data_IF_592602196390
#
_entry.id   IF_592602196390
#
_cell.length_a   1.000
_cell.length_b   1.000
_cell.length_c   1.000
_cell.angle_alpha   90.00
_cell.angle_beta   90.00
_cell.angle_gamma   90.00
#
_symmetry.space_group_name_H-M   'P 1'
#
loop_
_entity.id
_entity.type
_entity.pdbx_description
1 polymer ?
#
# COMPACT_ATOMS: atom_id res chain seq x y z
N UNK A 1 -22.51 -13.22 -4.68
CA UNK A 1 -22.41 -11.78 -4.75
C UNK A 1 -22.71 -11.09 -5.65
N UNK A 2 -24.12 -9.97 -5.50
CA UNK A 2 -24.43 -9.17 -6.31
C UNK A 2 -23.27 -8.84 -6.91
N UNK A 3 -22.55 -8.08 -8.23
CA UNK A 3 -21.13 -7.58 -9.06
C UNK A 3 -20.91 -6.39 -7.71
N UNK A 4 -19.95 -6.75 -7.16
CA UNK A 4 -19.35 -5.26 -6.62
C UNK A 4 -18.85 -4.05 -7.24
N UNK A 5 -18.69 -4.67 -8.64
CA UNK A 5 -18.19 -3.73 -9.52
C UNK A 5 -18.27 -4.61 -10.34
N UNK A 6 -18.17 -4.13 -12.00
CA UNK A 6 -17.50 -4.82 -13.15
C UNK A 6 -16.37 -4.27 -13.21
N UNK A 7 -15.47 -5.73 -13.59
CA UNK A 7 -13.89 -5.56 -13.76
C UNK A 7 -13.55 -5.82 -14.91
N UNK A 8 -12.13 -5.41 -15.06
CA UNK A 8 -11.88 -5.89 -16.44
C UNK A 8 -10.28 -6.73 -16.22
N UNK A 9 -10.23 -7.82 -16.67
CA UNK A 9 -8.75 -8.63 -16.08
C UNK A 9 -7.61 -8.02 -17.50
N UNK A 10 -6.48 -7.48 -16.99
CA UNK A 10 -5.54 -6.99 -17.68
C UNK A 10 -4.46 -7.96 -17.47
N UNK A 11 -3.72 -8.72 -18.51
CA UNK A 11 -3.22 -9.89 -18.45
C UNK A 11 -2.27 -10.68 -19.93
N UNK A 12 -1.93 -11.66 -19.32
CA UNK A 12 -1.16 -12.32 -20.55
C UNK A 12 -2.65 -13.25 -21.19
N UNK A 13 -2.47 -13.36 -22.42
CA UNK A 13 -3.04 -14.81 -23.01
C UNK A 13 -2.26 -15.92 -22.89
N UNK A 14 -3.34 -16.46 -23.04
CA UNK A 14 -2.20 -18.36 -22.57
C UNK A 14 -1.76 -18.77 -21.40
N UNK A 15 -2.81 -18.29 -20.48
CA UNK A 15 -3.40 -18.93 -19.26
C UNK A 15 -4.66 -19.54 -19.15
N UNK A 16 -4.81 -19.73 -18.01
CA UNK A 16 -6.53 -20.50 -17.82
C UNK A 16 -7.19 -19.07 -17.29
N UNK A 17 -6.61 -18.03 -17.14
CA UNK A 17 -8.00 -16.83 -16.72
C UNK A 17 -8.26 -16.36 -18.27
N UNK A 18 -9.26 -15.92 -18.54
CA UNK A 18 -10.17 -15.28 -19.33
C UNK A 18 -9.11 -13.90 -19.67
N UNK A 19 -8.94 -13.22 -19.90
CA UNK A 19 -8.34 -11.75 -20.39
C UNK A 19 -9.28 -10.81 -21.15
N UNK A 20 -9.30 -9.62 -20.56
CA UNK A 20 -10.09 -8.27 -21.45
C UNK A 20 -9.61 -7.37 -22.25
N UNK A 21 -8.20 -7.42 -21.41
CA UNK A 21 -7.10 -6.52 -21.80
C UNK A 21 -5.55 -6.94 -22.07
N UNK A 22 -5.33 -7.76 -23.19
CA UNK A 22 -4.36 -8.64 -23.21
C UNK A 22 -3.16 -7.88 -23.87
N UNK A 23 -1.89 -8.06 -22.49
CA UNK A 23 -0.30 -7.34 -22.89
C UNK A 23 0.53 -8.48 -23.90
N UNK A 24 0.36 -9.71 -23.87
CA UNK A 24 0.98 -10.49 -24.58
C UNK A 24 0.37 -12.10 -24.28
N UNK A 25 1.69 -12.82 -24.62
CA UNK A 25 1.09 -14.59 -24.55
C UNK A 25 1.53 -15.16 -23.38
N UNK A 26 1.17 -15.48 -22.68
CA UNK A 26 2.35 -16.60 -21.72
C UNK A 26 2.38 -18.15 -22.87
N UNK A 27 3.07 -18.51 -22.23
CA UNK A 27 3.82 -19.89 -23.22
C UNK A 27 4.22 -21.07 -21.49
N UNK A 28 3.17 -22.10 -21.62
CA UNK A 28 3.65 -22.67 -20.88
C UNK A 28 5.48 -23.54 -20.79
N UNK A 29 5.81 -23.31 -19.60
CA UNK A 29 7.53 -23.42 -19.68
C UNK A 29 8.27 -22.17 -19.81
N UNK A 30 7.44 -20.98 -19.92
CA UNK A 30 8.61 -19.38 -20.21
C UNK A 30 9.35 -19.60 -19.05
N UNK A 31 10.31 -17.95 -19.60
CA UNK A 31 11.40 -17.85 -18.36
C UNK A 31 10.77 -17.26 -17.43
N UNK A 32 11.67 -16.86 -16.36
CA UNK A 32 11.00 -15.59 -15.53
C UNK A 32 10.97 -14.51 -15.50
N UNK A 33 11.74 -13.79 -16.72
CA UNK A 33 12.39 -12.98 -17.92
C UNK A 33 10.75 -12.58 -18.45
N UNK A 34 10.89 -13.58 -19.08
CA UNK A 34 8.83 -13.44 -19.99
C UNK A 34 7.94 -13.27 -19.09
N UNK A 35 7.92 -13.55 -17.77
CA UNK A 35 6.52 -13.77 -16.81
C UNK A 35 6.54 -11.84 -15.72
N UNK A 36 7.72 -11.63 -15.47
CA UNK A 36 7.79 -10.59 -15.61
C UNK A 36 7.67 -9.39 -16.43
N UNK A 37 8.63 -9.35 -17.73
CA UNK A 37 7.54 -8.66 -19.00
C UNK A 37 6.44 -8.40 -19.20
N UNK A 38 5.50 -9.70 -18.55
CA UNK A 38 4.17 -9.76 -18.66
C UNK A 38 3.16 -9.02 -17.82
N UNK A 39 3.60 -9.16 -16.65
CA UNK A 39 3.44 -8.32 -15.62
C UNK A 39 3.69 -7.18 -15.70
N UNK A 40 5.01 -6.52 -15.43
CA UNK A 40 5.01 -5.11 -15.94
C UNK A 40 4.37 -4.90 -17.33
N UNK A 41 4.07 -5.08 -18.42
CA UNK A 41 3.07 -4.86 -19.27
C UNK A 41 1.50 -4.66 -18.50
N UNK A 42 1.23 -5.20 -17.62
CA UNK A 42 -0.04 -5.43 -16.93
C UNK A 42 -0.27 -4.40 -16.18
N UNK A 43 0.80 -3.87 -15.50
CA UNK A 43 1.10 -2.65 -14.32
C UNK A 43 0.44 -1.70 -15.23
N UNK A 44 1.21 -1.21 -16.69
CA UNK A 44 1.66 -0.38 -17.26
C UNK A 44 0.18 -0.09 -18.18
N UNK A 45 -0.87 -1.35 -18.80
CA UNK A 45 -2.05 -1.28 -18.75
C UNK A 45 -3.21 -0.92 -18.38
N UNK A 46 -3.39 -1.02 -16.89
CA UNK A 46 -3.99 -0.94 -16.05
C UNK A 46 -4.19 0.26 -15.69
N UNK A 47 -2.49 0.65 -15.50
CA UNK A 47 -2.43 1.91 -14.66
C UNK A 47 -3.28 3.42 -16.12
N UNK A 48 -2.68 3.21 -17.52
CA UNK A 48 -3.07 4.10 -18.60
C UNK A 48 -4.42 3.64 -18.43
N UNK A 49 -5.24 2.62 -18.67
CA UNK A 49 -6.69 2.90 -18.19
C UNK A 49 -7.43 3.60 -17.45
N UNK A 50 -6.59 3.23 -15.93
CA UNK A 50 -7.23 3.87 -14.65
C UNK A 50 -7.16 5.59 -14.82
N UNK A 51 -5.95 6.44 -15.27
CA UNK A 51 -5.08 7.25 -15.79
C UNK A 51 -6.17 8.29 -17.55
N UNK A 52 -6.91 7.13 -18.52
CA UNK A 52 -8.20 7.47 -19.44
C UNK A 52 -9.45 7.77 -18.43
N UNK A 53 -9.34 7.37 -16.89
CA UNK A 53 -10.86 6.85 -16.72
C UNK A 53 -11.85 5.81 -17.14
N UNK A 54 -11.13 5.55 -17.72
CA UNK A 54 -11.78 3.98 -18.87
C UNK A 54 -12.14 2.70 -17.36
N UNK A 55 -11.37 2.75 -16.50
CA UNK A 55 -11.55 2.37 -15.15
C UNK A 55 -11.41 3.18 -13.79
N UNK A 56 -12.20 2.93 -12.76
CA UNK A 56 -12.07 3.79 -12.05
C UNK A 56 -11.40 3.56 -10.41
N UNK A 57 -10.56 2.41 -10.90
CA UNK A 57 -9.42 1.71 -10.10
C UNK A 57 -8.71 0.51 -10.15
N UNK A 58 -7.96 -0.23 -9.56
CA UNK A 58 -6.94 -1.00 -9.77
C UNK A 58 -7.06 -2.01 -8.71
N UNK A 59 -7.36 -2.90 -8.67
CA UNK A 59 -6.60 -3.93 -8.11
C UNK A 59 -5.31 -5.29 -8.68
N UNK A 60 -4.11 -5.02 -7.89
CA UNK A 60 -3.36 -5.78 -8.84
C UNK A 60 -3.07 -7.08 -8.27
N UNK A 61 -3.14 -8.38 -8.50
CA UNK A 61 -2.15 -9.37 -8.30
C UNK A 61 -0.93 -9.35 -7.43
N UNK A 62 -0.39 -10.25 -7.05
CA UNK A 62 0.91 -10.49 -6.66
C UNK A 62 2.19 -10.71 -7.66
N UNK A 63 3.06 -10.13 -7.46
CA UNK A 63 4.22 -10.43 -8.94
C UNK A 63 5.66 -10.44 -8.54
N UNK A 64 6.44 -11.43 -8.76
CA UNK A 64 8.02 -11.21 -8.74
C UNK A 64 9.23 -10.25 -8.71
N UNK A 65 8.97 -9.71 -7.84
CA UNK A 65 10.13 -8.83 -7.73
C UNK A 65 11.85 -8.76 -8.70
N UNK A 66 11.96 -10.50 -8.52
CA UNK A 66 13.28 -10.37 -9.71
C UNK A 66 13.07 -10.77 -10.92
N UNK A 67 11.52 -11.71 -11.23
CA UNK A 67 11.21 -11.72 -12.38
C UNK A 67 10.93 -10.58 -13.24
N UNK A 68 10.23 -9.72 -12.66
CA UNK A 68 10.00 -7.84 -12.92
C UNK A 68 10.89 -7.13 -13.52
N UNK A 69 12.24 -7.21 -12.70
CA UNK A 69 13.64 -6.85 -13.39
C UNK A 69 14.60 -7.54 -14.31
N UNK A 70 14.00 -8.72 -14.20
CA UNK A 70 14.55 -9.80 -15.45
C UNK A 70 13.63 -9.28 -16.94
N UNK A 71 12.67 -8.63 -16.57
CA UNK A 71 11.65 -8.92 -17.74
C UNK A 71 12.01 -7.41 -18.12
N UNK A 72 12.83 -6.06 -17.92
CA UNK A 72 12.97 -4.90 -18.44
C UNK A 72 12.69 -3.66 -17.35
N UNK A 73 11.82 -3.98 -16.29
CA UNK A 73 11.61 -3.20 -15.36
C UNK A 73 12.37 -2.72 -14.16
N UNK A 74 12.98 -1.44 -13.89
CA UNK A 74 13.87 -1.46 -13.42
C UNK A 74 13.52 -1.14 -11.95
N UNK A 75 12.11 -0.96 -11.64
CA UNK A 75 11.18 -0.51 -10.06
C UNK A 75 11.26 -1.67 -9.60
N UNK A 76 11.33 -1.47 -8.17
CA UNK A 76 11.70 -2.65 -7.24
C UNK A 76 10.13 -3.57 -6.68
N UNK A 77 9.14 -2.58 -7.21
CA UNK A 77 7.53 -3.25 -7.11
C UNK A 77 6.67 -2.31 -7.84
N UNK A 78 5.09 -2.81 -7.51
CA UNK A 78 4.13 -1.90 -7.92
C UNK A 78 4.37 -0.72 -7.53
N UNK A 79 4.59 0.26 -6.28
CA UNK A 79 4.53 0.92 -5.62
C UNK A 79 5.15 2.19 -6.60
N UNK A 80 6.58 1.54 -6.01
CA UNK A 80 7.68 2.51 -7.01
C UNK A 80 7.11 2.70 -8.42
N UNK A 81 7.02 1.67 -9.23
CA UNK A 81 6.65 1.44 -10.54
C UNK A 81 5.34 2.64 -10.51
N UNK A 82 4.06 2.42 -10.09
CA UNK A 82 2.98 3.41 -10.28
C UNK A 82 3.54 4.53 -9.60
N UNK A 83 4.64 4.95 -8.83
CA UNK A 83 4.56 6.00 -8.53
C UNK A 83 5.57 6.89 -9.75
N UNK A 84 6.14 6.15 -10.76
CA UNK A 84 6.93 6.77 -11.47
C UNK A 84 5.58 7.06 -13.15
N UNK A 85 5.35 6.14 -13.16
CA UNK A 85 4.07 6.22 -14.29
C UNK A 85 3.15 7.07 -14.08
N UNK A 86 2.94 7.81 -12.98
CA UNK A 86 2.16 8.30 -12.72
C UNK A 86 2.38 10.34 -12.00
N UNK A 87 3.78 10.27 -11.78
CA UNK A 87 4.29 11.34 -11.42
C UNK A 87 4.15 11.96 -10.36
N UNK A 88 3.46 10.71 -9.22
CA UNK A 88 3.09 11.54 -7.74
C UNK A 88 4.10 10.50 -6.75
N UNK A 89 4.16 11.56 -5.64
CA UNK A 89 4.39 11.04 -4.50
C UNK A 89 3.45 9.70 -4.11
N UNK A 90 4.33 8.93 -3.31
CA UNK A 90 3.12 7.74 -2.69
C UNK A 90 3.48 7.17 -1.64
N UNK A 91 2.59 7.03 -0.67
CA UNK A 91 2.25 6.05 0.76
C UNK A 91 1.95 4.84 0.43
N UNK A 92 2.66 4.17 1.06
CA UNK A 92 1.82 2.68 1.61
C UNK A 92 1.18 2.51 2.41
N UNK A 93 -0.36 2.17 2.78
CA UNK A 93 -0.96 2.28 3.66
C UNK A 93 -1.54 0.66 3.49
N UNK A 94 -1.30 -0.15 5.04
CA UNK A 94 -2.26 -1.03 5.33
C UNK A 94 -3.70 -1.28 5.84
N UNK A 95 -4.67 -1.08 5.33
CA UNK A 95 -5.96 -0.90 5.95
C UNK A 95 -6.79 -1.89 6.20
N UNK A 96 -7.23 -2.04 7.41
CA UNK A 96 -8.68 -3.33 7.39
C UNK A 96 -9.41 -2.62 8.49
N UNK A 97 -10.68 -3.11 8.77
CA UNK A 97 -11.62 -1.99 8.87
C UNK A 97 -11.69 -1.97 10.19
N UNK A 98 -10.15 -2.08 11.27
CA UNK A 98 -10.39 -1.27 12.63
C UNK A 98 -9.24 -0.48 12.37
N UNK A 99 -8.16 -1.03 11.44
CA UNK A 99 -6.64 0.14 11.99
C UNK A 99 -6.28 0.20 10.48
N UNK A 100 -5.45 1.30 10.12
CA UNK A 100 -5.08 1.59 8.73
C UNK A 100 -3.61 1.72 9.29
N UNK A 101 -2.77 1.68 9.10
CA UNK A 101 -1.28 2.01 8.84
C UNK A 101 -0.46 2.22 7.91
N UNK A 102 0.02 3.07 7.77
CA UNK A 102 0.72 3.57 6.91
C UNK A 102 2.26 4.22 7.24
N UNK A 103 3.37 3.93 6.18
CA UNK A 103 4.24 3.19 5.99
C UNK A 103 5.35 5.01 5.65
N UNK A 104 6.04 5.71 7.08
CA UNK A 104 6.77 6.53 6.21
C UNK A 104 8.26 6.57 5.67
N UNK A 105 8.86 5.70 5.93
CA UNK A 105 9.65 4.62 5.25
C UNK A 105 9.08 3.16 5.11
N UNK A 106 9.82 2.46 3.91
CA UNK A 106 9.08 1.00 3.56
C UNK A 106 10.34 0.05 3.50
N UNK A 107 11.14 -0.26 2.53
CA UNK A 107 11.81 -1.39 2.68
C UNK A 107 12.78 -1.12 2.75
N UNK A 108 13.79 -1.01 4.16
CA UNK A 108 15.17 -0.35 4.22
C UNK A 108 15.76 -1.35 5.06
N UNK A 109 17.02 -1.67 5.42
CA UNK A 109 17.72 -1.91 6.65
C UNK A 109 17.39 -1.39 8.20
N UNK A 110 17.37 -2.34 8.52
CA UNK A 110 16.63 -1.61 10.52
C UNK A 110 17.79 -0.46 10.54
N UNK A 111 19.46 -0.43 10.38
CA UNK A 111 20.43 0.09 10.20
C UNK A 111 20.48 1.64 9.74
N UNK A 112 19.63 1.59 8.86
CA UNK A 112 19.52 2.68 8.28
C UNK A 112 18.24 3.42 8.17
N UNK A 113 17.30 3.02 9.15
CA UNK A 113 15.97 3.76 9.22
C UNK A 113 16.39 5.15 9.91
N UNK A 114 16.83 4.97 11.20
CA UNK A 114 17.61 6.29 11.80
C UNK A 114 17.92 7.66 10.92
N UNK A 115 18.81 7.29 9.94
CA UNK A 115 19.03 8.55 8.51
C UNK A 115 18.06 8.83 7.82
N UNK A 116 16.84 7.46 7.35
CA UNK A 116 16.30 7.57 6.26
C UNK A 116 14.71 8.52 6.85
N UNK A 117 14.33 8.56 8.27
CA UNK A 117 13.55 9.43 8.73
C UNK A 117 13.27 10.53 8.82
N UNK A 118 12.99 11.61 8.17
CA UNK A 118 13.54 12.24 8.33
C UNK A 118 12.29 13.45 7.96
N UNK A 119 12.22 14.81 8.45
CA UNK A 119 10.76 15.40 8.76
C UNK A 119 9.89 15.70 7.29
N UNK A 120 11.10 15.04 5.86
CA UNK A 120 10.49 15.48 4.55
C UNK A 120 9.39 14.28 4.25
N UNK A 121 9.70 13.45 4.87
CA UNK A 121 9.39 11.81 4.60
C UNK A 121 7.87 11.52 5.81
N UNK A 122 8.26 12.55 6.74
CA UNK A 122 6.45 12.51 7.67
C UNK A 122 6.01 13.67 7.44
N UNK A 123 6.51 14.63 6.12
CA UNK A 123 4.96 15.62 6.39
C UNK A 123 4.59 14.72 5.09
N UNK A 124 5.24 14.70 4.07
CA UNK A 124 4.23 13.78 2.46
C UNK A 124 3.88 12.62 3.24
N UNK A 125 4.14 11.86 4.25
CA UNK A 125 3.41 10.62 4.61
C UNK A 125 2.26 11.04 4.95
N UNK A 126 1.78 12.52 5.81
CA UNK A 126 1.33 12.93 6.25
C UNK A 126 -0.18 13.99 5.41
N UNK A 127 0.36 14.29 4.49
CA UNK A 127 -0.45 14.95 3.04
C UNK A 127 -0.80 13.87 2.14
N UNK A 128 -0.17 13.21 1.63
CA UNK A 128 -0.69 11.28 1.22
C UNK A 128 -2.11 11.38 2.05
N UNK A 129 -1.69 10.77 3.29
CA UNK A 129 -2.47 9.98 4.34
C UNK A 129 -3.32 11.01 4.52
N UNK A 130 -3.79 12.38 4.69
CA UNK A 130 -4.73 13.45 4.54
C UNK A 130 -5.61 12.84 3.37
N UNK A 131 -4.93 13.25 2.51
CA UNK A 131 -5.94 13.22 0.99
C UNK A 131 -6.46 11.93 0.61
N UNK A 132 -5.56 10.84 1.19
CA UNK A 132 -6.50 9.29 1.16
C UNK A 132 -7.52 9.21 1.84
N UNK A 133 -7.36 9.69 3.28
CA UNK A 133 -8.09 9.51 3.77
C UNK A 133 -9.52 10.24 3.78
N UNK A 134 -9.67 11.66 3.29
CA UNK A 134 -10.80 12.28 2.58
C UNK A 134 -11.20 11.86 1.25
N UNK A 135 -10.49 11.71 0.37
CA UNK A 135 -10.88 11.56 -1.14
C UNK A 135 -11.49 10.25 -1.08
N UNK A 136 -10.95 9.03 -0.48
CA UNK A 136 -10.89 7.66 -0.63
C UNK A 136 -11.62 6.34 0.47
N UNK A 137 -11.76 7.51 1.94
CA UNK A 137 -12.29 7.33 2.90
C UNK A 137 -13.29 7.49 3.49
N UNK A 138 -13.91 8.81 2.75
CA UNK A 138 -14.82 10.24 3.10
C UNK A 138 -14.75 11.11 4.74
N UNK A 139 -13.47 10.66 5.18
CA UNK A 139 -13.29 11.49 6.17
C UNK A 139 -12.50 12.82 6.25
N UNK A 140 -14.08 13.76 6.26
CA UNK A 140 -13.46 15.18 5.89
C UNK A 140 -12.38 15.60 7.17
N UNK A 141 -12.31 15.22 8.25
CA UNK A 141 -11.42 15.68 9.18
C UNK A 141 -10.53 14.62 9.65
N UNK A 142 -9.51 14.19 9.00
CA UNK A 142 -9.06 12.87 9.50
C UNK A 142 -7.97 13.41 10.74
N UNK A 143 -7.82 12.48 11.52
CA UNK A 143 -7.31 12.49 12.92
C UNK A 143 -6.02 11.44 12.39
N UNK A 144 -4.89 11.80 11.98
CA UNK A 144 -3.55 10.95 11.94
C UNK A 144 -2.93 11.24 13.21
N UNK A 145 -2.46 9.71 13.55
CA UNK A 145 -0.95 9.86 14.78
C UNK A 145 -0.34 9.56 13.81
N UNK A 146 1.32 10.06 14.29
CA UNK A 146 2.24 9.47 14.24
C UNK A 146 2.87 8.56 15.35
N UNK A 147 3.63 7.34 14.86
CA UNK A 147 4.25 6.67 15.60
C UNK A 147 5.76 6.91 16.58
N UNK A 148 6.12 7.24 18.00
CA UNK A 148 7.47 7.50 17.73
C UNK A 148 8.34 6.18 17.03
N UNK A 149 9.23 6.54 17.03
CA UNK A 149 10.47 6.16 16.09
C UNK A 149 11.25 4.82 17.70
N UNK A 150 11.47 6.05 18.58
CA UNK A 150 12.34 5.40 19.61
C UNK A 150 11.01 4.78 20.67
N UNK A 151 11.45 3.70 21.40
CA UNK A 151 10.87 2.99 22.33
C UNK A 151 10.51 4.27 23.14
N UNK A 152 9.50 4.30 23.81
CA UNK A 152 8.53 5.30 24.88
C UNK A 152 9.15 7.11 24.37
N UNK A 153 9.03 7.02 23.16
CA UNK A 153 8.99 8.14 22.36
C UNK A 153 10.69 8.50 23.11
N UNK A 154 11.50 8.20 23.22
CA UNK A 154 13.44 8.46 23.63
C UNK A 154 12.99 8.80 24.76
N UNK A 155 11.81 8.54 25.79
CA UNK A 155 12.17 8.82 27.43
C UNK A 155 13.21 9.59 27.74
N UNK A 156 12.74 11.49 27.35
CA UNK A 156 12.97 12.45 27.32
C UNK A 156 14.86 12.40 27.17
N UNK A 157 15.24 11.60 26.08
CA UNK A 157 16.49 11.61 25.78
C UNK A 157 17.52 10.36 25.91
N UNK A 158 16.91 9.22 26.53
CA UNK A 158 17.57 8.22 27.61
C UNK A 158 17.78 7.59 26.31
N UNK A 159 16.44 6.96 24.94
CA UNK A 159 16.74 6.28 24.40
C UNK A 159 16.86 6.65 22.87
N UNK A 160 17.59 8.19 22.13
CA UNK A 160 17.18 8.79 21.31
C UNK A 160 16.75 10.10 21.48
N UNK A 161 17.04 10.80 20.71
CA UNK A 161 16.15 12.21 20.71
C UNK A 161 15.83 12.99 19.34
N UNK A 162 15.45 11.80 18.77
CA UNK A 162 14.86 12.40 16.84
C UNK A 162 13.72 12.15 16.87
N UNK A 163 12.53 11.60 17.95
CA UNK A 163 11.40 11.83 18.61
C UNK A 163 11.04 13.57 18.87
N UNK A 164 11.99 13.99 19.52
CA UNK A 164 11.82 15.06 20.35
C UNK A 164 12.50 16.39 19.33
N UNK A 165 13.83 16.27 18.41
CA UNK A 165 14.35 17.22 17.63
C UNK A 165 13.80 16.92 16.21
N UNK A 166 12.90 16.08 15.73
CA UNK A 166 13.08 15.74 14.40
C UNK A 166 11.33 15.46 14.09
N UNK A 167 10.56 14.33 14.81
CA UNK A 167 9.32 14.32 14.70
C UNK A 167 8.27 14.85 15.25
N UNK A 168 8.32 15.21 16.30
CA UNK A 168 7.26 16.13 17.08
C UNK A 168 7.38 17.67 16.09
N UNK A 169 8.48 18.05 16.09
CA UNK A 169 8.78 19.64 14.97
C UNK A 169 7.64 19.00 13.64
N UNK A 170 7.80 18.01 12.82
CA UNK A 170 7.53 17.26 11.79
C UNK A 170 5.75 17.68 11.89
N UNK A 171 5.77 16.44 12.94
CA UNK A 171 4.06 16.20 12.77
C UNK A 171 3.20 17.80 12.95
N UNK A 172 3.75 18.49 14.15
CA UNK A 172 3.14 19.82 14.34
C UNK A 172 3.09 20.59 13.14
N UNK A 173 4.41 20.79 12.17
CA UNK A 173 4.13 21.41 11.07
C UNK A 173 2.95 20.84 10.29
N UNK A 174 2.78 19.58 10.17
CA UNK A 174 2.30 18.63 9.33
C UNK A 174 0.58 18.52 9.99
N UNK A 175 0.52 19.33 10.67
CA UNK A 175 -1.22 18.71 11.72
C UNK A 175 -1.86 17.59 12.06
N UNK A 176 -0.64 16.95 12.38
CA UNK A 176 -1.08 15.24 12.80
C UNK A 176 -0.46 15.33 14.63
N UNK A 177 -0.79 14.16 15.17
CA UNK A 177 -0.79 14.58 16.81
C UNK A 177 0.43 13.24 17.01
N UNK A 178 1.26 13.18 17.96
CA UNK A 178 2.42 12.95 18.20
C UNK A 178 3.57 13.39 18.28
N UNK A 179 4.53 12.30 18.23
CA UNK A 179 5.13 11.55 18.40
C UNK A 179 4.30 10.50 19.58
N UNK A 180 3.18 9.74 19.30
CA UNK A 180 3.59 8.66 20.41
C UNK A 180 4.17 7.32 20.87
N UNK A 181 4.34 6.27 21.68
CA UNK A 181 5.02 5.24 22.07
C UNK A 181 4.08 4.35 21.49
N UNK A 182 4.99 3.19 20.49
CA UNK A 182 4.30 2.83 19.24
C UNK A 182 3.64 1.58 20.13
N UNK A 183 3.76 1.41 21.29
CA UNK A 183 3.36 0.28 22.43
C UNK A 183 1.65 0.61 22.47
N UNK A 184 1.56 1.86 22.80
CA UNK A 184 0.24 2.73 23.13
C UNK A 184 -0.47 3.31 21.96
N UNK A 185 0.36 4.06 21.20
CA UNK A 185 -0.54 4.29 19.43
C UNK A 185 -1.25 3.66 18.90
N UNK A 186 -1.24 2.60 18.72
CA UNK A 186 -2.03 1.41 17.89
C UNK A 186 -2.84 0.76 19.06
N UNK A 187 -3.14 0.42 19.92
CA UNK A 187 -3.87 0.67 21.33
C UNK A 187 -4.97 1.34 20.84
N UNK A 188 -4.78 2.45 21.00
CA UNK A 188 -5.23 3.67 21.27
C UNK A 188 -6.03 3.85 19.57
N UNK A 189 -5.31 3.48 18.48
CA UNK A 189 -6.36 3.64 16.96
C UNK A 189 -6.96 2.99 16.63
N UNK A 190 -6.61 1.47 17.47
CA UNK A 190 -8.05 -0.16 17.62
C UNK A 190 -9.18 0.23 18.46
N UNK A 191 -8.82 1.48 19.40
CA UNK A 191 -10.29 2.22 20.40
C UNK A 191 -10.98 3.35 18.96
N UNK A 192 -10.36 3.31 18.27
CA UNK A 192 -10.73 4.37 17.32
C UNK A 192 -10.60 6.26 17.85
N UNK A 193 -9.07 6.10 18.20
CA UNK A 193 -9.55 7.20 18.81
C UNK A 193 -8.72 8.16 17.95
N UNK A 194 -7.89 7.36 16.88
CA UNK A 194 -7.48 8.17 15.37
C UNK A 194 -7.70 7.25 13.84
N UNK A 195 -7.72 7.72 13.43
CA UNK A 195 -8.45 7.09 11.68
C UNK A 195 -7.34 6.78 10.63
N UNK A 196 -5.65 6.71 11.26
CA UNK A 196 -4.50 6.55 10.89
C UNK A 196 -3.55 6.56 11.50
N UNK A 197 -2.58 5.89 11.55
CA UNK A 197 -1.04 6.07 12.07
C UNK A 197 0.13 5.76 11.40
N UNK A 198 0.71 6.93 11.14
CA UNK A 198 1.83 7.03 10.32
C UNK A 198 2.86 6.25 11.19
N UNK A 199 3.63 4.97 10.90
CA UNK A 199 4.83 4.05 11.27
C UNK A 199 6.28 4.77 10.90
N UNK A 200 7.07 5.07 11.38
CA UNK A 200 8.39 5.62 11.17
C UNK A 200 9.15 4.57 10.29
N UNK A 201 8.89 3.54 10.00
CA UNK A 201 9.31 2.34 9.59
C UNK A 201 8.22 0.98 9.49
N UNK A 202 8.64 0.41 8.67
CA UNK A 202 7.89 -1.39 7.82
C UNK A 202 7.32 -2.09 9.37
N UNK A 203 8.66 -2.62 10.14
CA UNK A 203 8.43 -3.85 10.89
C UNK A 203 7.04 -3.35 12.11
N UNK A 204 7.28 -2.05 12.75
CA UNK A 204 6.89 -1.58 13.67
C UNK A 204 5.22 -1.33 13.54
N UNK A 205 4.99 -1.00 11.89
CA UNK A 205 3.42 -0.53 11.40
C UNK A 205 3.37 -1.88 11.12
N UNK A 206 3.43 -2.88 10.54
CA UNK A 206 3.36 -4.08 9.92
C UNK A 206 3.10 -5.43 10.92
N UNK A 207 3.94 -5.10 12.07
CA UNK A 207 3.47 -6.05 13.39
C UNK A 207 2.12 -5.57 13.96
N UNK A 208 2.23 -4.40 14.05
CA UNK A 208 0.69 -4.15 14.37
C UNK A 208 -0.79 -4.44 13.55
N UNK A 209 -1.16 -4.03 12.32
CA UNK A 209 -1.43 -4.28 11.44
C UNK A 209 -1.73 -5.55 11.26
N UNK A 210 -0.94 -6.78 10.74
CA UNK A 210 -0.76 -7.76 10.43
C UNK A 210 -1.73 -8.73 12.03
N UNK A 211 -1.25 -7.77 13.23
CA UNK A 211 -2.00 -9.13 14.40
C UNK A 211 -3.15 -8.78 14.26
N UNK A 212 -3.52 -7.24 13.88
CA UNK A 212 -4.53 -6.99 14.31
C UNK A 212 -5.72 -7.07 13.53
N UNK A 213 -5.48 -7.58 12.19
CA UNK A 213 -6.40 -7.96 10.89
C UNK A 213 -6.61 -9.49 10.88
N UNK A 214 -5.77 -10.05 11.15
CA UNK A 214 -6.25 -11.36 10.98
C UNK A 214 -6.56 -12.14 9.88
N UNK A 215 -5.23 -11.53 8.77
CA UNK A 215 -5.50 -11.64 7.25
C UNK A 215 -5.99 -10.84 6.32
N UNK A 216 -6.92 -9.82 6.75
CA UNK A 216 -8.53 -9.23 6.17
C UNK A 216 -7.53 -7.60 5.77
N UNK A 217 -5.89 -7.64 6.02
CA UNK A 217 -5.53 -6.19 5.66
C UNK A 217 -5.36 -6.31 4.26
N UNK A 218 -5.55 -4.97 3.61
CA UNK A 218 -5.57 -4.81 2.66
C UNK A 218 -4.37 -3.78 2.17
N UNK A 219 -3.28 -3.53 0.98
CA UNK A 219 -2.64 -3.05 1.04
C UNK A 219 -3.25 -1.84 -0.36
N UNK A 220 -2.76 -0.41 0.37
CA UNK A 220 -3.57 0.55 -0.50
C UNK A 220 -2.19 1.70 -1.13
N UNK A 221 -2.32 1.98 -1.98
CA UNK A 221 -1.07 2.93 -2.61
C UNK A 221 -1.94 4.22 -2.35
N UNK A 222 -1.45 4.99 -1.52
CA UNK A 222 -1.83 6.73 -1.40
C UNK A 222 -1.27 7.60 -2.71
N UNK A 223 -2.07 8.27 -2.90
CA UNK A 223 -1.36 9.39 -3.36
C UNK A 223 -1.51 9.33 -4.96
N UNK A 224 -1.71 8.23 -5.54
CA UNK A 224 -2.30 7.89 -7.11
C UNK A 224 -3.57 8.97 -7.34
N UNK A 225 -3.66 9.12 -8.48
CA UNK A 225 -4.69 9.56 -9.24
C UNK A 225 -6.16 8.60 -8.88
N UNK A 226 -6.13 7.57 -9.01
CA UNK A 226 -6.88 6.41 -8.86
C UNK A 226 -6.59 5.93 -7.68
N UNK A 227 -7.62 4.78 -7.26
CA UNK A 227 -7.32 4.15 -6.11
C UNK A 227 -6.59 2.68 -6.39
N UNK A 228 -5.87 2.38 -5.91
CA UNK A 228 -5.27 0.84 -5.69
C UNK A 228 -5.00 0.10 -5.50
N UNK A 229 -5.42 -1.08 -5.33
CA UNK A 229 -5.16 -1.99 -4.19
C UNK A 229 -4.18 -3.15 -4.34
N UNK A 230 -3.87 -4.32 -2.85
CA UNK A 230 -3.62 -4.99 -3.44
C UNK A 230 -3.84 -6.23 -2.23
N UNK A 231 -3.19 -7.36 -2.63
CA UNK A 231 -3.37 -8.51 -1.16
C UNK A 231 -2.04 -8.27 -0.37
N UNK A 232 -2.55 -8.70 0.95
CA UNK A 232 -1.27 -8.91 1.61
C UNK A 232 0.28 -9.86 1.59
N UNK A 233 -0.37 -10.73 0.72
CA UNK A 233 0.62 -12.06 0.16
C UNK A 233 1.35 -11.33 -1.21
N UNK A 234 2.41 -12.82 -0.93
CA UNK A 234 2.99 -12.74 -2.42
C UNK A 234 2.73 -13.79 -3.07
N UNK A 235 3.48 -14.14 -4.28
CA UNK A 235 3.16 -14.78 -5.66
C UNK A 235 2.90 -16.23 -5.88
N UNK A 236 3.39 -16.65 -4.01
CA UNK A 236 3.26 -18.37 -3.94
C UNK A 236 3.51 -19.63 -4.93
N UNK A 237 4.61 -18.99 -6.04
CA UNK A 237 4.94 -19.93 -7.07
C UNK A 237 4.98 -21.43 -6.56
N UNK A 238 5.01 -22.07 -5.73
CA UNK A 238 5.07 -23.42 -5.17
C UNK A 238 3.71 -23.49 -4.88
N UNK A 239 2.81 -23.20 -5.21
CA UNK A 239 1.44 -23.36 -5.08
C UNK A 239 0.72 -23.35 -6.22
N UNK A 240 1.39 -22.35 -7.42
CA UNK A 240 0.60 -22.01 -8.75
C UNK A 240 -0.11 -23.10 -9.43
N UNK A 241 -1.37 -22.96 -10.03
CA UNK A 241 -1.87 -24.23 -10.82
C UNK A 241 -2.13 -25.69 -9.81
N UNK A 242 -2.22 -25.25 -8.51
CA UNK A 242 -2.45 -26.55 -7.71
C UNK A 242 -4.00 -26.34 -7.25
N UNK A 243 -4.80 -25.46 -7.38
CA UNK A 243 -5.76 -24.37 -6.57
C UNK A 243 -5.94 -24.47 -5.31
N UNK A 244 -5.55 -24.99 -4.67
CA UNK A 244 -5.22 -24.57 -3.18
C UNK A 244 -4.82 -23.00 -2.54
N UNK A 245 -4.49 -22.41 -3.26
CA UNK A 245 -4.52 -20.55 -2.67
C UNK A 245 -5.87 -20.12 -1.98
N UNK A 246 -5.77 -19.42 -1.06
CA UNK A 246 -7.05 -19.23 -0.33
C UNK A 246 -7.31 -17.66 -1.01
N UNK A 247 -8.35 -17.47 -1.92
CA UNK A 247 -8.65 -16.18 -2.58
C UNK A 247 -8.58 -15.11 -1.88
N UNK A 248 -9.06 -15.06 -0.56
CA UNK A 248 -9.86 -13.85 0.43
C UNK A 248 -9.18 -12.82 0.38
N UNK A 249 -7.83 -12.52 0.47
CA UNK A 249 -7.26 -11.13 0.66
C UNK A 249 -7.14 -10.56 -0.90
N UNK A 250 -7.10 -11.45 -1.87
CA UNK A 250 -7.63 -10.79 -2.98
C UNK A 250 -8.87 -10.12 -3.27
N UNK A 251 -10.12 -11.21 -3.05
CA UNK A 251 -11.25 -10.81 -2.89
C UNK A 251 -11.20 -9.62 -2.18
N UNK A 252 -11.16 -9.24 -0.84
CA UNK A 252 -11.03 -7.63 0.08
C UNK A 252 -10.06 -6.93 -0.73
N UNK A 253 -8.82 -6.99 -1.72
CA UNK A 253 -8.56 -5.88 -2.31
C UNK A 253 -9.14 -5.54 -3.26
N UNK A 254 -10.39 -6.32 -3.98
CA UNK A 254 -11.31 -5.76 -4.91
C UNK A 254 -12.80 -5.10 -4.24
N UNK A 255 -13.13 -5.51 -3.53
CA UNK A 255 -13.60 -5.07 -2.67
C UNK A 255 -13.22 -3.72 -2.32
N UNK A 256 -12.93 -3.41 -1.59
CA UNK A 256 -11.81 -2.00 -0.96
C UNK A 256 -11.83 -1.55 -2.36
N UNK A 257 -11.34 -1.88 -3.52
CA UNK A 257 -11.15 -1.26 -4.38
C UNK A 257 -12.67 -0.54 -4.84
N UNK A 258 -13.20 -1.29 -5.22
CA UNK A 258 -14.88 -1.21 -5.79
C UNK A 258 -15.44 -0.18 -4.61
N UNK A 259 -15.21 -0.12 -3.35
CA UNK A 259 -16.00 0.83 -2.61
C UNK A 259 -15.41 1.80 -2.67
N UNK A 260 -14.06 1.99 -2.48
CA UNK A 260 -13.30 3.13 -2.79
C UNK A 260 -13.66 3.72 -4.19
N UNK A 261 -13.77 3.70 -5.34
CA UNK A 261 -14.41 3.80 -6.23
C UNK A 261 -15.60 4.61 -6.41
N UNK A 262 -17.17 3.44 -5.78
CA UNK A 262 -17.73 4.12 -5.62
C UNK A 262 -18.16 5.52 -4.95
N UNK A 263 -17.16 5.52 -3.73
CA UNK A 263 -17.56 6.98 -2.46
C UNK A 263 -16.83 8.17 -3.41
N UNK A 264 -15.85 7.96 -4.16
CA UNK A 264 -15.40 9.17 -5.25
C UNK A 264 -16.37 9.57 -6.13
N UNK A 265 -17.11 8.59 -6.71
CA UNK A 265 -18.38 8.94 -7.81
C UNK A 265 -19.04 9.68 -7.21
N UNK A 266 -19.59 9.05 -6.05
CA UNK A 266 -21.04 9.57 -5.74
C UNK A 266 -20.65 11.16 -4.68
N UNK A 267 -19.43 11.39 -4.45
CA UNK A 267 -18.82 12.90 -4.01
C UNK A 267 -18.08 13.85 -5.31
#
# INVERSE_FOLDING_TARGET
MRAAADYLIVGPGGTNVPVDEPVGEWRAGGSAAAAGRLAGLAVERATALALAGTVQGVATAPLDKAALLAGGFADPGHTEMLARLTNRPVAMMLASPRLRVVLATTHLALRDVPAAVAAEAIRSAAAVTRDGLQRWFGIEAPRIALCALNPHGGDGGRFGDEDTTLLAPAAREAGILGPFPADTVFVRALRGEFDAVIAPYHDVGMTAIKVASFGEAVNVTLGLPFPRTSPDHGTALDIAGQGVADPSSMIEAMLLAASIAERVAAG
#
